data_IF_249518338481
#
_entry.id   IF_249518338481
#
_cell.length_a   1.000
_cell.length_b   1.000
_cell.length_c   1.000
_cell.angle_alpha   90.00
_cell.angle_beta   90.00
_cell.angle_gamma   90.00
#
_symmetry.space_group_name_H-M   'P 1'
#
loop_
_entity.id
_entity.type
_entity.pdbx_description
1 polymer ?
#
# COMPACT_ATOMS: atom_id res chain seq x y z
N UNK A 1 49.68 9.51 42.09
CA UNK A 1 49.24 8.41 42.44
C UNK A 1 50.72 7.93 41.67
N UNK A 2 51.75 7.04 42.20
CA UNK A 2 52.58 6.37 42.02
C UNK A 2 52.06 4.74 42.03
N UNK A 3 51.77 4.06 41.20
CA UNK A 3 51.92 2.49 41.22
C UNK A 3 53.10 2.43 41.17
N UNK A 4 53.41 1.13 42.75
CA UNK A 4 54.15 0.76 42.97
C UNK A 4 54.46 -0.47 42.43
N UNK A 5 54.66 -1.24 41.50
CA UNK A 5 54.96 -2.55 41.44
C UNK A 5 55.79 -3.59 41.84
N UNK A 6 56.81 -3.45 42.93
CA UNK A 6 57.82 -3.97 44.01
C UNK A 6 56.98 -4.87 44.83
N UNK A 7 56.14 -5.35 44.80
CA UNK A 7 55.79 -5.89 45.94
C UNK A 7 54.00 -6.76 45.27
N UNK A 8 55.03 -8.31 45.13
CA UNK A 8 54.05 -8.93 44.63
C UNK A 8 52.73 -9.65 45.36
N UNK A 9 51.90 -9.38 44.26
CA UNK A 9 50.66 -9.74 44.59
C UNK A 9 49.80 -11.10 44.99
N UNK A 10 49.15 -10.84 46.20
CA UNK A 10 49.09 -12.13 46.57
C UNK A 10 47.82 -12.36 45.73
N UNK A 11 47.31 -14.32 45.45
CA UNK A 11 46.94 -15.01 44.62
C UNK A 11 45.46 -14.21 44.63
N UNK A 12 44.77 -14.04 45.67
CA UNK A 12 43.75 -13.58 45.90
C UNK A 12 43.25 -12.26 44.92
N UNK A 13 44.18 -10.87 45.19
CA UNK A 13 44.67 -9.73 44.59
C UNK A 13 44.46 -9.69 43.41
N UNK A 14 45.59 -11.07 42.40
CA UNK A 14 45.23 -11.32 41.30
C UNK A 14 44.35 -11.60 40.83
N UNK A 15 43.42 -12.61 41.68
CA UNK A 15 42.18 -12.59 41.22
C UNK A 15 40.86 -11.59 40.85
N UNK A 16 41.33 -10.70 42.30
CA UNK A 16 40.27 -9.47 42.04
C UNK A 16 40.40 -8.62 40.94
N UNK A 17 41.85 -8.75 40.70
CA UNK A 17 42.21 -7.77 39.46
C UNK A 17 41.57 -8.60 38.14
N UNK A 18 41.71 -10.00 37.76
CA UNK A 18 41.02 -10.21 36.65
C UNK A 18 39.58 -10.63 36.57
N UNK A 19 39.03 -10.39 37.55
CA UNK A 19 37.67 -10.51 37.63
C UNK A 19 36.98 -9.17 37.22
N UNK A 20 37.50 -7.95 38.03
CA UNK A 20 37.75 -6.53 37.54
C UNK A 20 37.56 -6.53 35.99
N UNK A 21 38.91 -6.64 35.36
CA UNK A 21 39.11 -6.94 33.99
C UNK A 21 37.98 -7.16 32.99
N UNK A 22 37.41 -8.83 33.80
CA UNK A 22 36.50 -9.86 32.87
C UNK A 22 35.02 -8.14 33.17
N UNK A 23 34.75 -7.87 34.19
CA UNK A 23 33.97 -6.67 34.17
C UNK A 23 33.39 -6.03 33.71
N UNK A 24 34.18 -5.17 33.25
CA UNK A 24 34.92 -4.29 32.23
C UNK A 24 34.62 -4.56 30.96
N UNK A 25 35.60 -5.54 30.64
CA UNK A 25 35.01 -6.37 29.11
C UNK A 25 33.27 -7.08 28.89
N UNK A 26 32.57 -7.46 29.90
CA UNK A 26 31.60 -8.09 29.30
C UNK A 26 30.99 -6.58 28.52
N UNK A 27 30.27 -5.72 29.68
CA UNK A 27 29.70 -4.40 28.53
C UNK A 27 30.24 -3.82 27.43
N UNK A 28 31.30 -4.30 27.58
CA UNK A 28 32.08 -3.27 26.42
C UNK A 28 31.66 -4.42 25.30
N UNK A 29 32.08 -5.47 25.46
CA UNK A 29 31.90 -6.85 24.20
C UNK A 29 30.34 -6.26 23.64
N UNK A 30 29.16 -6.64 24.96
CA UNK A 30 27.92 -6.53 24.92
C UNK A 30 27.89 -5.25 23.85
N UNK A 31 28.06 -4.12 24.25
CA UNK A 31 27.78 -2.44 23.50
C UNK A 31 28.15 -2.93 22.03
N UNK A 32 29.50 -3.69 21.77
CA UNK A 32 30.32 -3.70 20.54
C UNK A 32 29.01 -4.86 19.57
N UNK A 33 29.43 -5.61 20.30
CA UNK A 33 27.91 -6.73 19.76
C UNK A 33 26.48 -6.19 19.31
N UNK A 34 25.87 -5.62 20.27
CA UNK A 34 24.51 -4.79 19.81
C UNK A 34 24.70 -3.84 18.62
N UNK A 35 26.08 -2.92 18.56
CA UNK A 35 26.44 -2.18 18.00
C UNK A 35 26.27 -2.94 16.69
N UNK A 36 27.61 -3.51 16.30
CA UNK A 36 28.23 -3.68 15.02
C UNK A 36 27.34 -5.12 14.26
N UNK A 37 27.38 -6.05 15.43
CA UNK A 37 27.24 -7.31 15.30
C UNK A 37 25.86 -7.55 14.36
N UNK A 38 24.90 -7.28 16.17
CA UNK A 38 23.35 -7.68 15.42
C UNK A 38 22.86 -6.23 14.46
N UNK A 39 22.72 -6.98 13.55
CA UNK A 39 21.53 -6.33 12.54
C UNK A 39 20.15 -5.66 12.53
N UNK A 40 19.70 -5.14 12.29
CA UNK A 40 18.16 -4.60 11.74
C UNK A 40 17.42 -4.99 11.07
N UNK A 41 16.69 -6.06 11.51
CA UNK A 41 15.72 -6.92 10.40
C UNK A 41 14.66 -6.45 10.32
N UNK A 42 13.73 -6.52 9.37
CA UNK A 42 12.45 -6.19 9.01
C UNK A 42 11.47 -7.09 8.11
N UNK A 43 10.50 -7.95 9.25
CA UNK A 43 9.35 -8.71 9.20
C UNK A 43 8.42 -7.74 8.42
N UNK A 44 7.22 -8.58 7.53
CA UNK A 44 6.08 -8.22 6.88
C UNK A 44 5.17 -9.16 6.76
N UNK A 45 3.76 -8.91 7.73
CA UNK A 45 3.13 -10.13 7.98
C UNK A 45 1.61 -10.00 7.43
N UNK A 46 1.28 -10.29 6.43
CA UNK A 46 0.08 -10.00 5.36
C UNK A 46 -1.45 -10.45 6.32
N UNK A 47 -2.00 -9.99 6.13
CA UNK A 47 -3.01 -10.03 6.70
C UNK A 47 -3.89 -11.50 5.79
N UNK A 48 -3.48 -12.02 4.88
CA UNK A 48 -3.57 -13.22 3.93
C UNK A 48 -4.58 -12.50 2.91
N UNK A 49 -4.73 -11.22 2.96
CA UNK A 49 -5.74 -10.81 1.89
C UNK A 49 -5.51 -9.43 1.25
N UNK A 50 -5.59 -9.22 0.18
CA UNK A 50 -6.07 -8.12 -0.82
C UNK A 50 -6.91 -7.02 -1.00
N UNK A 51 -7.56 -5.76 -0.93
CA UNK A 51 -8.50 -5.21 -1.83
C UNK A 51 -8.26 -4.57 -3.13
N UNK A 52 -8.70 -5.22 -4.10
CA UNK A 52 -8.41 -4.28 -5.27
C UNK A 52 -9.79 -3.14 -5.85
N UNK A 53 -9.14 -2.56 -6.59
CA UNK A 53 -10.61 -1.72 -7.08
C UNK A 53 -10.29 -0.97 -8.46
N UNK A 54 -11.26 0.04 -8.86
CA UNK A 54 -10.31 0.80 -10.03
C UNK A 54 -11.66 2.06 -10.24
N UNK A 55 -11.09 3.28 -10.39
CA UNK A 55 -11.88 4.05 -10.78
C UNK A 55 -11.24 5.26 -11.52
N UNK A 56 -11.68 6.47 -11.65
CA UNK A 56 -11.59 7.40 -12.33
C UNK A 56 -9.65 7.76 -11.76
N UNK A 57 -9.31 7.35 -11.33
CA UNK A 57 -7.61 7.60 -10.61
C UNK A 57 -7.05 6.68 -11.21
N UNK A 58 -7.93 5.14 -11.47
CA UNK A 58 -6.55 3.84 -12.07
C UNK A 58 -7.13 2.72 -11.36
N UNK A 59 -5.88 2.17 -11.63
CA UNK A 59 -6.35 0.90 -10.67
C UNK A 59 -5.54 1.14 -9.16
N UNK A 60 -5.92 0.80 -8.05
CA UNK A 60 -5.97 0.65 -6.88
C UNK A 60 -5.41 -1.14 -5.79
N UNK A 61 -4.50 -1.25 -5.11
CA UNK A 61 -4.62 -2.42 -4.44
C UNK A 61 -4.19 -1.61 -2.36
N UNK A 62 -4.72 -2.15 -1.66
CA UNK A 62 -4.68 -2.36 -0.74
C UNK A 62 -4.37 -3.73 0.19
N UNK A 63 -2.89 -3.29 1.04
CA UNK A 63 -3.03 -4.76 1.47
C UNK A 63 -2.72 -4.14 3.02
N UNK A 64 -3.17 -5.39 3.47
CA UNK A 64 -3.35 -5.11 5.26
C UNK A 64 -2.62 -5.76 6.01
N UNK A 65 -1.49 -5.36 7.07
CA UNK A 65 -0.60 -5.89 7.70
C UNK A 65 0.33 -5.22 8.76
N UNK A 66 1.14 -6.60 8.80
CA UNK A 66 1.78 -5.89 10.42
C UNK A 66 3.42 -5.91 9.93
N UNK A 67 3.94 -4.91 10.01
CA UNK A 67 5.44 -4.34 9.91
C UNK A 67 5.88 -4.93 11.54
N UNK A 68 7.20 -5.47 11.66
CA UNK A 68 7.61 -5.95 12.89
C UNK A 68 9.16 -5.49 12.66
N UNK A 69 10.10 -5.36 13.54
CA UNK A 69 11.07 -4.64 13.75
C UNK A 69 11.81 -5.59 14.51
N UNK A 70 13.44 -6.29 14.55
CA UNK A 70 13.58 -6.99 15.36
C UNK A 70 15.12 -6.56 15.69
N UNK A 71 15.22 -6.45 16.83
CA UNK A 71 16.60 -6.13 17.46
C UNK A 71 17.11 -4.45 17.24
N UNK A 72 16.77 -3.93 16.60
CA UNK A 72 16.84 -2.63 16.32
C UNK A 72 16.16 -1.81 15.80
N UNK A 73 15.79 -0.90 16.18
CA UNK A 73 14.73 0.00 15.51
C UNK A 73 14.65 0.24 13.91
N UNK A 74 13.80 0.28 13.27
CA UNK A 74 13.49 0.42 11.98
C UNK A 74 12.48 1.78 11.30
N UNK A 75 13.06 2.39 10.71
CA UNK A 75 12.14 3.41 9.65
C UNK A 75 11.89 3.58 8.30
N UNK A 76 11.01 3.67 8.46
CA UNK A 76 10.13 2.94 6.68
C UNK A 76 10.18 4.50 6.31
N UNK A 77 10.78 4.19 4.94
CA UNK A 77 11.13 5.46 4.70
C UNK A 77 9.64 5.49 3.04
N UNK A 78 9.49 4.79 2.67
CA UNK A 78 8.90 4.80 1.77
C UNK A 78 8.32 2.85 1.29
N UNK A 79 7.09 2.54 1.02
CA UNK A 79 6.14 1.68 0.47
C UNK A 79 6.20 1.43 -0.81
N UNK A 80 6.70 0.83 -1.40
CA UNK A 80 5.94 0.58 -2.98
C UNK A 80 5.81 -1.07 -3.34
N UNK A 81 4.63 -1.32 -4.38
CA UNK A 81 4.33 -2.10 -5.04
C UNK A 81 4.61 -2.33 -6.70
N UNK A 82 4.73 -3.23 -6.53
CA UNK A 82 5.01 -4.08 -8.31
C UNK A 82 3.76 -5.10 -8.39
N UNK A 83 2.82 -5.12 -9.21
CA UNK A 83 1.94 -5.93 -9.41
C UNK A 83 2.35 -6.57 -10.90
N UNK A 84 2.74 -7.83 -11.08
CA UNK A 84 2.93 -8.13 -12.13
C UNK A 84 1.80 -9.61 -12.87
N UNK A 85 1.30 -8.98 -13.99
CA UNK A 85 0.18 -9.75 -14.03
C UNK A 85 0.65 -11.12 -15.31
N UNK A 86 0.84 -12.26 -14.73
CA UNK A 86 1.99 -13.63 -15.30
C UNK A 86 1.49 -14.08 -16.61
N UNK A 87 -0.13 -13.47 -17.14
CA UNK A 87 -0.51 -13.84 -18.65
C UNK A 87 0.32 -13.27 -20.05
N UNK A 88 0.72 -12.34 -19.59
CA UNK A 88 1.19 -10.82 -20.20
C UNK A 88 2.53 -10.11 -20.20
N UNK A 89 2.63 -10.17 -18.63
CA UNK A 89 3.88 -9.67 -17.85
C UNK A 89 3.98 -7.91 -17.90
N UNK A 90 2.22 -7.87 -17.98
CA UNK A 90 1.90 -6.65 -17.77
C UNK A 90 2.07 -6.27 -16.39
N UNK A 91 2.85 -4.87 -16.22
CA UNK A 91 3.13 -4.53 -14.65
C UNK A 91 2.55 -3.42 -14.67
N UNK A 92 2.22 -2.90 -12.74
CA UNK A 92 1.47 -2.14 -12.70
C UNK A 92 2.41 -1.57 -11.55
N UNK A 93 3.26 -0.28 -11.34
CA UNK A 93 3.63 0.05 -10.31
C UNK A 93 3.08 1.31 -9.14
N UNK A 94 2.98 0.47 -7.94
CA UNK A 94 2.45 1.39 -7.55
C UNK A 94 2.79 1.67 -6.24
N UNK A 95 2.96 3.18 -5.61
CA UNK A 95 3.20 3.56 -4.40
C UNK A 95 2.30 4.01 -3.30
N UNK A 96 2.60 3.59 -1.99
CA UNK A 96 1.54 3.98 -0.68
C UNK A 96 1.33 5.50 -0.99
N UNK A 97 -0.19 5.27 -1.03
CA UNK A 97 -0.87 6.78 -1.03
C UNK A 97 -1.67 7.42 0.18
N UNK A 98 -1.86 6.76 1.15
CA UNK A 98 -2.77 6.63 2.46
C UNK A 98 -2.70 5.39 2.98
N UNK A 99 -2.66 5.67 4.41
CA UNK A 99 -3.11 4.45 5.43
C UNK A 99 -4.27 4.71 5.85
N UNK A 100 -5.26 3.67 6.16
CA UNK A 100 -6.70 3.18 6.72
C UNK A 100 -6.35 2.47 7.93
N UNK A 101 -7.14 3.60 9.17
CA UNK A 101 -6.75 3.47 10.48
C UNK A 101 -7.34 1.76 10.89
N UNK A 102 -6.72 0.93 11.26
CA UNK A 102 -7.42 -0.44 11.84
C UNK A 102 -8.97 -0.19 12.85
N UNK A 103 -9.13 1.11 13.07
CA UNK A 103 -10.24 1.40 14.10
C UNK A 103 -10.75 2.19 13.52
N UNK A 104 -12.64 1.64 13.44
CA UNK A 104 -13.65 2.75 12.97
C UNK A 104 -13.56 3.81 14.06
N UNK A 105 -13.94 4.90 13.94
CA UNK A 105 -14.10 6.17 14.58
C UNK A 105 -15.68 5.95 14.42
N UNK A 106 -16.45 6.23 15.48
CA UNK A 106 -17.95 6.97 15.34
C UNK A 106 -18.06 8.29 15.42
N UNK A 107 -18.50 8.73 13.92
CA UNK A 107 -18.74 9.84 14.10
C UNK A 107 -20.32 10.52 13.29
N UNK A 108 -21.25 11.77 14.16
CA UNK A 108 -22.61 11.43 14.10
C UNK A 108 -23.50 10.17 13.51
N UNK A 109 -23.19 9.00 14.65
CA UNK A 109 -23.64 7.81 14.54
C UNK A 109 -23.32 6.83 13.62
N UNK A 110 -22.19 7.70 12.88
CA UNK A 110 -21.79 6.43 11.46
C UNK A 110 -20.39 6.10 12.09
N UNK A 111 -20.38 4.46 11.95
CA UNK A 111 -18.70 3.72 11.97
C UNK A 111 -18.00 4.35 10.45
N UNK A 112 -17.18 5.35 10.98
CA UNK A 112 -15.70 5.96 9.89
C UNK A 112 -14.76 5.49 9.79
N UNK A 113 -14.26 4.52 8.57
CA UNK A 113 -12.71 4.42 8.49
C UNK A 113 -11.80 5.70 8.50
N UNK A 114 -10.85 6.34 9.67
CA UNK A 114 -9.47 7.24 9.12
C UNK A 114 -9.00 7.10 8.10
N UNK A 115 -8.61 7.89 6.91
CA UNK A 115 -7.69 7.81 6.26
C UNK A 115 -6.67 8.84 6.23
N UNK A 116 -5.15 8.29 6.13
CA UNK A 116 -4.37 9.76 6.65
C UNK A 116 -3.17 9.69 5.33
N UNK A 117 -2.76 10.45 4.71
CA UNK A 117 -1.89 10.47 3.95
C UNK A 117 -0.33 9.23 4.13
N UNK A 118 0.18 8.70 2.92
CA UNK A 118 1.04 7.88 3.55
C UNK A 118 2.61 9.13 3.84
N UNK A 119 3.08 8.58 5.41
CA UNK A 119 4.14 9.13 5.61
C UNK A 119 5.64 8.36 6.02
N UNK A 120 6.13 8.60 6.37
CA UNK A 120 7.56 8.01 6.98
C UNK A 120 7.58 7.82 8.91
N UNK A 121 7.29 6.39 9.11
CA UNK A 121 7.11 6.00 10.12
C UNK A 121 8.42 5.08 10.70
N UNK A 122 8.80 5.33 12.50
CA UNK A 122 9.68 4.68 12.70
C UNK A 122 8.91 3.23 13.73
N UNK A 123 9.53 2.43 13.52
CA UNK A 123 9.21 1.28 14.25
C UNK A 123 10.03 0.91 15.58
N UNK A 124 9.85 0.96 16.74
CA UNK A 124 10.95 0.70 17.40
C UNK A 124 11.31 -0.86 17.66
N UNK A 125 12.81 -0.75 18.36
CA UNK A 125 13.52 -2.36 18.20
C UNK A 125 12.05 -3.47 19.46
N UNK A 126 12.12 -4.45 18.42
CA UNK A 126 11.46 -5.70 18.59
C UNK A 126 10.01 -5.35 18.79
N UNK A 127 9.75 -3.95 17.80
CA UNK A 127 8.43 -3.48 18.03
C UNK A 127 7.59 -3.76 17.04
N UNK A 128 6.30 -3.74 16.82
CA UNK A 128 5.05 -3.73 15.81
C UNK A 128 4.63 -2.67 15.34
N UNK A 129 4.21 -2.92 13.94
CA UNK A 129 3.40 -1.44 13.80
C UNK A 129 2.35 -2.04 12.34
N UNK A 130 1.20 -2.17 12.56
CA UNK A 130 -0.08 -2.31 12.04
C UNK A 130 -0.42 -1.03 10.69
N UNK A 131 -0.19 -1.47 9.61
CA UNK A 131 0.07 -0.52 8.75
C UNK A 131 -1.03 -1.47 7.45
N UNK A 132 -2.39 -0.63 7.42
CA UNK A 132 -3.55 -0.93 6.15
C UNK A 132 -2.76 0.11 5.20
N UNK A 133 -2.61 -0.29 4.12
CA UNK A 133 -1.98 0.39 3.31
C UNK A 133 -2.68 0.41 1.90
N UNK A 134 -2.66 1.91 1.10
CA UNK A 134 -3.58 1.88 0.27
C UNK A 134 -2.38 2.35 -1.44
N UNK A 135 -2.44 2.01 -1.81
CA UNK A 135 -1.27 1.92 -2.78
C UNK A 135 -2.11 2.61 -4.48
N UNK A 136 -1.32 3.27 -5.03
CA UNK A 136 -2.04 4.33 -6.13
C UNK A 136 -0.87 4.74 -6.91
N UNK A 137 -1.32 5.02 -8.06
CA UNK A 137 -0.45 5.48 -9.08
C UNK A 137 0.04 7.00 -8.68
N UNK A 138 1.51 7.03 -8.27
CA UNK A 138 2.25 7.95 -7.95
C UNK A 138 2.05 8.86 -8.83
N UNK A 139 1.73 9.23 -10.15
CA UNK A 139 1.76 10.37 -11.48
C UNK A 139 0.75 10.28 -11.94
N UNK A 140 -0.57 9.61 -10.99
CA UNK A 140 -1.78 9.97 -11.80
C UNK A 140 -2.02 9.94 -13.11
N UNK A 141 -1.26 8.90 -13.84
CA UNK A 141 -1.04 8.77 -15.56
C UNK A 141 -2.33 8.27 -16.23
N UNK A 142 -2.71 7.14 -15.04
CA UNK A 142 -4.42 6.79 -15.85
C UNK A 142 -4.94 8.43 -15.50
N UNK A 143 -5.54 8.94 -14.08
CA UNK A 143 -6.17 9.94 -13.99
C UNK A 143 -6.44 11.16 -15.25
N UNK A 144 -5.01 11.73 -15.68
CA UNK A 144 -4.74 12.36 -16.83
C UNK A 144 -5.19 11.36 -17.76
N UNK A 145 -4.92 10.57 -18.42
CA UNK A 145 -5.49 9.94 -19.52
C UNK A 145 -7.66 10.15 -19.32
N UNK A 146 -7.67 9.46 -18.39
CA UNK A 146 -9.10 9.83 -18.09
C UNK A 146 -9.86 11.13 -18.17
N UNK A 147 -9.36 11.86 -17.73
CA UNK A 147 -9.58 13.26 -18.02
C UNK A 147 -10.00 13.83 -19.53
N UNK A 148 -8.55 13.58 -20.22
CA UNK A 148 -8.32 13.90 -21.39
C UNK A 148 -9.07 12.90 -22.59
N UNK A 149 -9.36 12.24 -22.26
CA UNK A 149 -10.82 11.34 -22.64
C UNK A 149 -12.29 11.66 -22.38
N UNK A 150 -12.55 12.52 -21.65
CA UNK A 150 -13.61 12.50 -20.93
C UNK A 150 -14.22 13.73 -21.07
N UNK A 151 -13.54 14.44 -21.60
CA UNK A 151 -13.52 16.09 -21.50
C UNK A 151 -14.44 16.70 -22.19
N UNK A 152 -14.82 16.11 -23.54
CA UNK A 152 -15.64 16.45 -24.50
C UNK A 152 -17.39 15.72 -23.96
N UNK A 153 -17.07 14.56 -23.64
CA UNK A 153 -17.96 13.76 -23.20
C UNK A 153 -18.81 14.75 -21.84
N UNK A 154 -17.84 14.64 -20.75
CA UNK A 154 -18.67 15.31 -19.60
C UNK A 154 -18.93 17.41 -19.75
N UNK A 155 -18.41 17.48 -20.37
CA UNK A 155 -18.61 18.82 -20.92
C UNK A 155 -20.36 18.75 -21.86
N UNK A 156 -20.79 17.57 -22.22
CA UNK A 156 -22.19 17.90 -22.94
C UNK A 156 -22.93 17.18 -21.99
N UNK A 157 -22.57 17.32 -20.85
CA UNK A 157 -23.83 17.05 -19.35
C UNK A 157 -24.78 17.97 -19.72
N UNK A 158 -24.50 19.16 -19.56
CA UNK A 158 -25.67 20.23 -18.69
C UNK A 158 -26.30 20.31 -19.92
N UNK A 159 -26.34 20.45 -21.78
CA UNK A 159 -27.16 20.05 -22.04
C UNK A 159 -27.75 19.04 -22.27
N UNK A 160 -27.46 18.00 -22.54
CA UNK A 160 -28.03 16.67 -22.11
C UNK A 160 -29.25 16.45 -21.04
N UNK A 161 -28.79 17.21 -20.14
CA UNK A 161 -29.58 17.83 -18.83
C UNK A 161 -30.61 18.30 -19.23
N UNK A 162 -30.63 19.40 -20.10
CA UNK A 162 -31.91 20.51 -20.51
C UNK A 162 -33.02 19.25 -21.36
N UNK A 163 -31.85 18.44 -22.29
CA UNK A 163 -33.19 18.19 -23.45
C UNK A 163 -33.43 16.70 -22.47
N UNK A 164 -33.25 15.95 -21.17
CA UNK A 164 -33.61 14.87 -20.49
C UNK A 164 -33.62 15.18 -19.26
N UNK A 165 -35.08 15.49 -19.12
CA UNK A 165 -35.24 15.84 -17.38
C UNK A 165 -35.42 14.91 -16.12
N UNK A 166 -35.49 13.53 -17.11
CA UNK A 166 -35.52 11.91 -16.21
C UNK A 166 -33.75 11.28 -16.69
N UNK A 167 -33.09 11.01 -15.25
CA UNK A 167 -31.41 10.05 -15.16
C UNK A 167 -31.70 9.03 -16.46
N UNK A 168 -32.79 8.27 -15.97
CA UNK A 168 -32.42 6.80 -17.13
C UNK A 168 -32.75 7.18 -18.63
N UNK A 169 -33.43 8.27 -19.16
CA UNK A 169 -33.58 8.49 -20.22
C UNK A 169 -31.96 9.22 -21.11
N UNK A 170 -31.77 10.32 -19.81
CA UNK A 170 -30.24 10.73 -19.92
C UNK A 170 -29.13 9.75 -20.21
N UNK A 171 -29.16 8.73 -18.97
CA UNK A 171 -27.92 7.86 -19.15
C UNK A 171 -27.90 6.79 -20.20
N UNK A 172 -29.20 6.48 -20.65
CA UNK A 172 -29.44 6.28 -22.29
C UNK A 172 -28.92 6.42 -23.23
N UNK A 173 -29.04 8.14 -23.62
CA UNK A 173 -28.49 9.01 -24.53
C UNK A 173 -27.31 9.52 -24.02
N UNK A 174 -26.40 9.52 -23.33
CA UNK A 174 -25.21 9.44 -22.88
C UNK A 174 -24.30 8.40 -23.43
N UNK A 175 -24.74 6.85 -22.56
CA UNK A 175 -24.18 5.95 -23.09
C UNK A 175 -24.31 5.45 -24.86
N UNK A 176 -25.04 6.33 -25.54
CA UNK A 176 -25.09 5.90 -26.94
C UNK A 176 -24.13 7.27 -27.59
N UNK A 177 -23.39 8.49 -27.21
CA UNK A 177 -22.31 9.19 -27.61
C UNK A 177 -21.31 8.07 -28.18
N UNK A 178 -20.66 9.00 -29.27
CA UNK A 178 -19.54 8.55 -29.74
C UNK A 178 -18.41 8.73 -29.23
N UNK A 179 -18.77 10.03 -28.26
CA UNK A 179 -16.95 10.06 -27.06
C UNK A 179 -17.30 9.42 -25.72
N UNK A 180 -18.49 8.94 -25.58
CA UNK A 180 -18.51 7.74 -24.12
C UNK A 180 -18.22 5.94 -24.97
N UNK A 181 -18.88 5.72 -26.01
CA UNK A 181 -18.01 4.46 -26.51
C UNK A 181 -16.35 4.70 -26.60
N UNK A 182 -15.76 5.55 -27.47
CA UNK A 182 -14.56 5.83 -27.44
C UNK A 182 -13.84 6.23 -25.79
N UNK A 183 -14.59 6.45 -25.17
CA UNK A 183 -13.48 6.79 -23.83
C UNK A 183 -13.50 5.34 -22.74
N UNK A 184 -15.00 4.93 -22.92
CA UNK A 184 -14.96 3.21 -22.93
C UNK A 184 -14.15 2.05 -23.45
N UNK A 185 -13.75 2.38 -24.32
CA UNK A 185 -13.02 1.49 -25.22
C UNK A 185 -11.45 1.85 -24.88
N UNK A 186 -11.27 2.48 -24.63
CA UNK A 186 -9.39 3.50 -24.10
C UNK A 186 -9.85 2.72 -22.57
N UNK A 187 -10.85 2.68 -21.55
CA UNK A 187 -10.32 2.29 -20.09
C UNK A 187 -10.44 1.00 -20.34
N UNK A 188 -11.64 0.44 -21.21
CA UNK A 188 -11.02 -1.68 -21.04
C UNK A 188 -9.56 -1.89 -21.79
N UNK A 189 -8.81 -0.97 -22.70
CA UNK A 189 -7.67 -1.53 -22.87
C UNK A 189 -6.66 -0.90 -21.61
N UNK A 190 -6.93 -0.29 -20.54
CA UNK A 190 -6.35 0.55 -19.19
C UNK A 190 -6.68 -0.80 -18.34
N UNK A 191 -7.79 -1.52 -17.96
CA UNK A 191 -7.99 -1.62 -17.05
C UNK A 191 -7.29 -3.32 -16.85
N UNK A 192 -6.45 -3.20 -15.59
CA UNK A 192 -5.18 -4.38 -14.99
C UNK A 192 -5.90 -5.36 -14.63
N UNK A 193 -6.71 -5.33 -14.06
CA UNK A 193 -7.76 -6.61 -12.93
C UNK A 193 -8.27 -7.49 -13.76
N UNK A 194 -7.63 -8.54 -14.58
CA UNK A 194 -8.16 -9.49 -15.71
C UNK A 194 -8.58 -11.07 -14.74
N UNK A 195 -9.07 -11.68 -15.27
CA UNK A 195 -8.84 -13.04 -14.94
C UNK A 195 -7.30 -13.70 -15.35
N UNK A 196 -7.21 -14.27 -14.37
CA UNK A 196 -5.63 -14.83 -13.96
C UNK A 196 -4.90 -14.54 -12.78
N UNK A 197 -3.50 -15.02 -12.47
CA UNK A 197 -2.45 -15.06 -11.62
C UNK A 197 -1.55 -14.11 -11.62
N UNK A 198 -1.34 -13.50 -10.42
CA UNK A 198 -0.42 -12.12 -10.28
C UNK A 198 0.96 -12.40 -9.33
N UNK A 199 1.74 -12.30 -9.64
CA UNK A 199 2.66 -11.87 -8.65
C UNK A 199 3.00 -10.39 -7.81
N UNK A 200 3.32 -10.10 -6.67
CA UNK A 200 2.93 -9.00 -6.05
C UNK A 200 4.08 -8.78 -5.24
N UNK A 201 5.07 -7.95 -5.32
CA UNK A 201 6.32 -7.86 -4.73
C UNK A 201 5.90 -6.25 -4.27
N UNK A 202 6.16 -6.38 -2.91
CA UNK A 202 5.82 -5.53 -1.65
C UNK A 202 7.86 -4.87 -1.41
N UNK A 203 7.68 -3.47 -1.73
CA UNK A 203 9.28 -2.59 -2.15
C UNK A 203 9.23 -2.20 -0.58
N UNK A 204 10.23 -2.15 0.27
CA UNK A 204 10.48 -1.46 1.37
C UNK A 204 11.24 -0.90 1.07
N UNK A 205 11.40 0.58 1.53
CA UNK A 205 12.91 1.40 1.94
C UNK A 205 12.86 1.84 3.15
N UNK A 206 13.68 0.83 4.26
CA UNK A 206 14.06 1.57 5.48
C UNK A 206 15.96 1.96 5.34
N UNK A 207 15.68 2.74 6.54
CA UNK A 207 17.17 3.44 6.42
C UNK A 207 18.14 3.48 5.02
N UNK A 208 18.70 2.82 4.61
CA UNK A 208 19.61 3.09 3.54
C UNK A 208 19.55 1.26 2.85
N UNK A 209 18.71 0.72 3.18
CA UNK A 209 18.08 -0.90 2.37
C UNK A 209 16.74 -0.81 2.04
N UNK A 210 16.68 -1.74 1.41
CA UNK A 210 16.00 -2.26 0.90
C UNK A 210 15.29 -3.66 0.69
N UNK A 211 14.11 -3.86 1.23
CA UNK A 211 13.35 -5.25 1.40
C UNK A 211 12.09 -5.93 0.38
N UNK A 212 12.63 -6.72 -0.37
CA UNK A 212 10.89 -7.55 -0.87
C UNK A 212 10.66 -8.27 -0.46
N UNK A 213 9.32 -7.95 -0.17
CA UNK A 213 8.30 -9.36 0.08
C UNK A 213 7.55 -9.40 -0.91
N UNK A 214 7.53 -11.32 -1.32
CA UNK A 214 6.53 -11.84 -2.64
C UNK A 214 5.46 -12.26 -2.20
N UNK A 215 4.65 -12.22 -2.92
CA UNK A 215 3.14 -13.08 -2.63
C UNK A 215 2.84 -13.25 -3.84
N UNK A 216 1.32 -14.00 -4.19
CA UNK A 216 0.76 -14.40 -5.27
C UNK A 216 -0.68 -13.91 -5.06
N UNK A 217 -1.31 -13.70 -5.93
CA UNK A 217 -3.07 -13.44 -5.95
C UNK A 217 -3.39 -13.64 -7.27
N UNK A 218 -4.81 -14.73 -7.29
CA UNK A 218 -5.50 -15.02 -8.22
C UNK A 218 -6.91 -13.97 -8.23
N UNK A 219 -7.36 -14.01 -9.46
CA UNK A 219 -8.89 -12.91 -10.02
C UNK A 219 -9.14 -14.15 -10.45
N UNK A 220 -10.42 -14.51 -10.10
CA UNK A 220 -11.78 -15.18 -10.29
C UNK A 220 -12.19 -14.89 -11.50
N UNK A 221 -13.42 -15.24 -11.69
CA UNK A 221 -15.11 -14.37 -12.90
C UNK A 221 -15.17 -13.69 -11.61
N UNK A 222 -15.75 -13.99 -10.29
CA UNK A 222 -16.12 -13.14 -9.35
C UNK A 222 -16.05 -11.69 -9.35
N UNK A 223 -14.20 -11.43 -9.30
CA UNK A 223 -14.04 -10.61 -8.57
C UNK A 223 -13.98 -9.98 -9.97
N UNK A 224 -13.17 -10.19 -11.52
CA UNK A 224 -13.39 -9.59 -12.13
C UNK A 224 -15.18 -9.12 -12.45
N UNK A 225 -16.11 -9.40 -12.46
CA UNK A 225 -17.19 -9.38 -12.46
C UNK A 225 -17.77 -8.34 -11.64
N UNK A 226 -16.96 -8.13 -10.73
CA UNK A 226 -17.17 -7.25 -9.52
C UNK A 226 -16.60 -6.00 -10.20
N UNK A 227 -15.30 -5.94 -10.30
CA UNK A 227 -14.31 -4.90 -11.03
C UNK A 227 -14.29 -4.07 -12.29
N UNK A 228 -15.25 -5.18 -13.32
CA UNK A 228 -15.12 -4.64 -14.63
C UNK A 228 -16.19 -3.36 -14.52
N UNK A 229 -17.19 -3.92 -14.41
CA UNK A 229 -18.23 -2.55 -14.45
C UNK A 229 -18.04 -1.09 -13.65
N UNK A 230 -16.86 -0.86 -12.91
CA UNK A 230 -16.68 0.38 -12.65
C UNK A 230 -15.90 1.22 -13.53
N UNK A 231 -15.81 0.63 -14.73
CA UNK A 231 -15.67 1.40 -16.03
C UNK A 231 -17.08 2.19 -16.65
N UNK A 232 -18.01 1.55 -16.60
CA UNK A 232 -18.42 2.12 -16.36
C UNK A 232 -19.39 3.45 -15.51
N UNK A 233 -18.98 2.98 -14.22
CA UNK A 233 -19.57 3.95 -13.25
C UNK A 233 -18.83 5.08 -13.68
N UNK A 234 -17.49 4.75 -13.46
CA UNK A 234 -16.47 6.04 -13.64
C UNK A 234 -16.97 6.85 -14.93
N UNK A 235 -17.58 6.40 -15.78
CA UNK A 235 -17.89 7.54 -16.95
C UNK A 235 -19.29 8.28 -16.51
N UNK A 236 -20.15 7.47 -15.87
CA UNK A 236 -21.38 8.11 -15.52
C UNK A 236 -20.96 8.66 -14.24
N UNK A 237 -20.14 8.65 -13.33
CA UNK A 237 -19.84 9.33 -11.96
C UNK A 237 -20.56 10.67 -12.10
N UNK A 238 -19.93 11.76 -13.10
CA UNK A 238 -20.18 12.84 -13.43
C UNK A 238 -21.94 13.39 -13.62
N UNK A 239 -22.40 12.25 -14.31
CA UNK A 239 -23.75 12.11 -14.89
C UNK A 239 -24.52 12.02 -13.37
N UNK A 240 -24.44 11.16 -13.20
CA UNK A 240 -24.88 10.41 -11.83
C UNK A 240 -25.07 12.14 -11.05
N UNK A 241 -24.07 12.36 -10.57
CA UNK A 241 -24.00 13.80 -9.37
C UNK A 241 -24.79 14.79 -10.19
N UNK A 242 -24.68 15.11 -11.54
CA UNK A 242 -25.77 16.07 -11.97
C UNK A 242 -27.24 16.00 -11.99
N UNK A 243 -27.76 15.03 -11.97
CA UNK A 243 -28.63 14.50 -11.09
C UNK A 243 -29.22 13.88 -9.94
N UNK A 244 -28.33 14.15 -9.11
CA UNK A 244 -28.23 14.19 -7.44
C UNK A 244 -28.57 12.77 -7.05
N UNK A 245 -27.86 11.79 -8.09
CA UNK A 245 -27.76 10.53 -7.75
C UNK A 245 -26.56 9.87 -7.06
N UNK A 246 -26.36 9.46 -6.25
CA UNK A 246 -25.18 8.54 -5.28
C UNK A 246 -24.83 7.53 -6.64
N UNK A 247 -23.30 7.78 -6.79
CA UNK A 247 -22.47 6.37 -7.43
C UNK A 247 -21.46 6.15 -6.90
N UNK A 248 -20.59 4.88 -7.01
CA UNK A 248 -19.61 4.62 -6.74
C UNK A 248 -18.78 3.07 -7.37
N UNK A 249 -17.46 3.15 -7.56
CA UNK A 249 -16.67 2.50 -8.07
C UNK A 249 -16.70 1.12 -6.78
N UNK A 250 -17.11 -0.32 -7.03
CA UNK A 250 -16.85 -1.48 -5.88
C UNK A 250 -15.81 -2.07 -5.60
N UNK A 251 -15.44 -2.38 -4.87
CA UNK A 251 -14.16 -3.19 -4.55
C UNK A 251 -14.13 -4.84 -4.29
N UNK A 252 -13.18 -5.52 -4.54
CA UNK A 252 -13.42 -7.02 -4.14
C UNK A 252 -11.77 -7.05 -3.63
N UNK A 253 -12.19 -8.17 -2.83
CA UNK A 253 -11.48 -8.71 -1.66
C UNK A 253 -10.61 -9.97 -2.99
N UNK A 254 -9.49 -10.35 -2.37
CA UNK A 254 -8.40 -11.25 -2.51
C UNK A 254 -7.70 -11.95 -1.75
N UNK A 255 -7.63 -13.40 -2.00
CA UNK A 255 -6.12 -13.89 -1.22
C UNK A 255 -5.22 -13.49 -1.45
N UNK A 256 -3.76 -13.15 -0.64
CA UNK A 256 -2.69 -13.01 -0.54
C UNK A 256 -1.95 -14.39 -0.30
N UNK A 257 -1.10 -15.21 -1.09
CA UNK A 257 -0.45 -16.03 -0.70
C UNK A 257 1.00 -15.81 -0.75
N UNK A 258 1.98 -16.07 0.66
CA UNK A 258 2.91 -15.61 0.75
C UNK A 258 3.79 -16.62 -0.29
N UNK A 259 4.85 -15.87 -1.20
CA UNK A 259 6.08 -17.16 -1.83
C UNK A 259 7.52 -17.15 -0.85
N UNK A 260 7.54 -18.45 -0.69
CA UNK A 260 8.51 -18.82 0.42
C UNK A 260 9.93 -18.55 -0.53
#
# INVERSE_FOLDING_TARGET
>A
MKFDFSIPMTSYEMLAVVLSIIAILIPIIQMVWKKWIIQEKLNFLSTGTAFLYFNQSGSYLRIDGVYESVHKPVSIKQIAVKVTRQKDDRKLNLQWSSFISPVNQKMMGNYVQTMESAHPFRIEADGIMCAFVEFADPFDSFGKKFKSCTEDLFNSIPDLRKECPDYLTASHCYKAKDEFIKAKSILNQEFFWEIGEYQIEIIVLYGKKQKTFSYTMSIGESEHNTLLPNIDESLLLALKGAYGINGGCSSTIVNLIGTK
#
